data_IF_679381172616
#
_entry.id   IF_679381172616
#
_cell.length_a   1.000
_cell.length_b   1.000
_cell.length_c   1.000
_cell.angle_alpha   90.00
_cell.angle_beta   90.00
_cell.angle_gamma   90.00
#
_symmetry.space_group_name_H-M   'P 1'
#
loop_
_entity.id
_entity.type
_entity.pdbx_description
1 polymer ?
#
# COMPACT_ATOMS: atom_id res chain seq x y z
N UNK A 1 -1.12 5.56 -23.97
CA UNK A 1 0.26 5.23 -23.06
C UNK A 1 -0.73 3.67 -22.41
N UNK A 2 0.25 2.76 -23.22
CA UNK A 2 -0.38 1.51 -22.52
C UNK A 2 0.20 1.29 -20.72
N UNK A 3 -0.81 2.01 -19.80
CA UNK A 3 -0.92 1.53 -18.49
C UNK A 3 -0.35 -0.35 -18.39
N UNK A 4 0.93 -0.18 -17.70
CA UNK A 4 1.33 -1.69 -17.42
C UNK A 4 0.39 -1.96 -16.35
N UNK A 5 -0.56 -3.11 -16.43
CA UNK A 5 -1.15 -3.16 -14.88
C UNK A 5 -0.11 -3.78 -14.34
N UNK A 6 -0.07 -3.02 -13.05
CA UNK A 6 0.77 -3.29 -11.64
C UNK A 6 -0.55 -4.70 -11.04
N UNK A 7 -0.23 -5.96 -11.27
CA UNK A 7 -0.64 -6.88 -11.07
C UNK A 7 0.04 -7.58 -10.12
N UNK A 8 -0.73 -9.33 -9.65
CA UNK A 8 0.16 -10.50 -9.34
C UNK A 8 1.18 -11.17 -10.25
N UNK A 9 0.95 -10.85 -11.24
CA UNK A 9 2.32 -11.02 -12.43
C UNK A 9 3.49 -10.36 -12.51
N UNK A 10 3.07 -9.37 -12.30
CA UNK A 10 4.30 -8.61 -12.00
C UNK A 10 5.25 -8.35 -11.08
N UNK A 11 4.88 -8.98 -10.24
CA UNK A 11 6.05 -9.17 -9.00
C UNK A 11 6.52 -10.20 -9.01
N UNK A 12 6.12 -11.78 -10.25
CA UNK A 12 6.70 -12.89 -9.83
C UNK A 12 8.11 -12.21 -10.90
N UNK A 13 7.75 -11.21 -11.77
CA UNK A 13 8.88 -11.33 -12.55
C UNK A 13 9.91 -10.21 -11.84
N UNK A 14 10.20 -9.84 -10.70
CA UNK A 14 11.06 -9.34 -9.91
C UNK A 14 12.17 -10.27 -8.92
N UNK A 15 12.65 -9.48 -8.45
CA UNK A 15 13.69 -10.00 -7.84
C UNK A 15 12.56 -9.72 -6.29
N UNK A 16 11.68 -9.12 -6.27
CA UNK A 16 10.95 -9.08 -4.92
C UNK A 16 9.63 -10.30 -4.85
N UNK A 17 10.20 -11.48 -5.59
CA UNK A 17 9.32 -12.60 -5.41
C UNK A 17 9.08 -13.36 -3.74
N UNK A 18 10.24 -13.55 -3.41
CA UNK A 18 10.67 -14.40 -2.12
C UNK A 18 9.47 -12.86 -0.69
N UNK A 19 9.51 -11.95 -1.07
CA UNK A 19 8.75 -10.69 -0.34
C UNK A 19 7.54 -10.85 -0.81
N UNK A 20 6.96 -10.88 -2.04
CA UNK A 20 5.39 -11.12 -2.36
C UNK A 20 4.67 -12.54 -1.67
N UNK A 21 5.75 -13.15 -1.53
CA UNK A 21 4.87 -14.52 -1.31
C UNK A 21 5.48 -14.25 0.37
N UNK A 22 5.81 -14.12 1.07
CA UNK A 22 5.63 -13.39 2.19
C UNK A 22 4.51 -12.87 2.65
N UNK A 23 4.18 -11.84 1.47
CA UNK A 23 3.01 -11.00 2.01
C UNK A 23 1.51 -11.07 1.61
N UNK A 24 1.44 -12.99 1.10
CA UNK A 24 0.49 -13.13 0.69
C UNK A 24 -0.37 -13.38 1.60
N UNK A 25 -0.36 -13.89 3.11
CA UNK A 25 -1.44 -14.12 4.08
C UNK A 25 -1.69 -13.15 4.28
N UNK A 26 -1.16 -11.70 4.33
CA UNK A 26 -1.32 -10.16 4.73
C UNK A 26 -2.60 -9.78 3.79
N UNK A 27 -2.27 -10.08 2.63
CA UNK A 27 -3.04 -9.32 1.41
C UNK A 27 -4.19 -10.26 1.04
N UNK A 28 -4.38 -11.67 1.85
CA UNK A 28 -5.40 -12.37 1.83
C UNK A 28 -6.35 -11.55 3.26
N UNK A 29 -6.30 -10.98 3.75
CA UNK A 29 -6.79 -10.43 4.75
C UNK A 29 -8.00 -9.48 4.80
N UNK A 30 -9.18 -9.64 4.95
CA UNK A 30 -10.11 -8.91 4.77
C UNK A 30 -9.37 -7.69 4.71
N UNK A 31 -10.12 -6.83 4.19
CA UNK A 31 -9.53 -5.12 3.97
C UNK A 31 -11.32 -4.32 3.02
N UNK A 32 -12.23 -3.82 3.79
CA UNK A 32 -11.43 -2.97 5.36
C UNK A 32 -11.50 -4.49 6.30
N UNK A 33 -11.39 -4.39 7.45
CA UNK A 33 -11.32 -5.14 8.41
C UNK A 33 -12.83 -5.19 8.86
N UNK A 34 -13.79 -6.62 9.52
CA UNK A 34 -15.12 -6.48 9.83
C UNK A 34 -15.37 -5.51 11.22
N UNK A 35 -16.68 -5.50 10.97
CA UNK A 35 -17.09 -4.62 11.98
C UNK A 35 -17.37 -5.04 13.21
N UNK A 36 -16.62 -4.71 14.31
CA UNK A 36 -16.97 -5.04 15.60
C UNK A 36 -18.18 -4.62 16.11
N UNK A 37 -18.71 -5.56 16.46
CA UNK A 37 -20.30 -5.39 17.49
C UNK A 37 -20.47 -4.46 18.17
N UNK A 38 -19.47 -3.62 18.83
CA UNK A 38 -19.74 -2.46 20.30
C UNK A 38 -18.47 -1.60 20.00
N UNK A 39 -18.79 -0.52 19.05
CA UNK A 39 -18.30 0.89 18.86
C UNK A 39 -19.12 1.96 18.99
N UNK A 40 -18.99 3.06 19.52
CA UNK A 40 -19.33 4.66 19.25
C UNK A 40 -19.03 4.96 17.75
N UNK A 41 -19.02 5.24 17.57
CA UNK A 41 -18.80 5.77 15.74
C UNK A 41 -18.45 7.40 16.48
N UNK A 42 -17.12 7.85 16.88
CA UNK A 42 -15.88 8.37 16.67
C UNK A 42 -16.10 9.12 15.35
N UNK A 43 -16.22 9.96 14.89
CA UNK A 43 -16.17 10.24 12.83
C UNK A 43 -14.43 10.57 12.73
N UNK A 44 -13.80 9.91 12.26
CA UNK A 44 -12.37 10.49 12.45
C UNK A 44 -12.44 11.23 10.81
N UNK A 45 -11.66 12.65 11.16
CA UNK A 45 -11.51 13.17 9.90
C UNK A 45 -10.17 13.04 9.49
N UNK A 46 -11.09 12.24 8.06
CA UNK A 46 -9.53 11.67 7.08
C UNK A 46 -9.39 12.20 5.71
N UNK A 47 -9.92 13.65 5.70
CA UNK A 47 -10.47 14.29 4.29
C UNK A 47 -9.02 15.23 4.16
N UNK A 48 -7.88 14.97 5.06
CA UNK A 48 -6.82 16.03 4.54
C UNK A 48 -5.49 14.79 4.61
N UNK A 49 -6.03 13.40 4.82
CA UNK A 49 -4.95 12.51 4.15
C UNK A 49 -4.67 12.22 2.91
N UNK A 50 -4.20 11.93 2.30
CA UNK A 50 -3.67 11.61 0.96
C UNK A 50 -3.79 10.06 0.65
N UNK A 51 -4.34 9.75 -0.82
CA UNK A 51 -4.45 8.39 -0.96
C UNK A 51 -3.62 7.45 -0.02
N UNK A 52 -2.15 7.42 -0.60
CA UNK A 52 -1.28 6.59 -0.08
C UNK A 52 -1.40 6.94 1.31
N UNK A 53 -1.00 8.11 2.05
CA UNK A 53 -1.16 7.67 3.38
C UNK A 53 -2.85 6.88 4.25
N UNK A 54 -3.90 7.25 3.88
CA UNK A 54 -4.84 6.14 4.20
C UNK A 54 -4.38 4.55 3.61
N UNK A 55 -4.08 4.37 3.26
CA UNK A 55 -3.18 2.70 2.37
C UNK A 55 -2.45 2.30 3.39
N UNK A 56 -1.59 2.89 3.73
CA UNK A 56 -0.45 2.69 4.30
C UNK A 56 -0.20 3.25 5.43
N UNK A 57 -1.61 3.42 6.54
CA UNK A 57 -2.50 3.05 7.69
C UNK A 57 -2.19 1.88 7.88
N UNK A 58 -2.87 0.83 6.81
CA UNK A 58 -2.82 -0.68 7.10
C UNK A 58 -1.28 -1.32 7.31
N UNK A 59 -0.36 -0.82 6.83
CA UNK A 59 1.04 -1.28 7.17
C UNK A 59 1.47 -1.16 8.28
N UNK A 60 1.22 0.23 8.84
CA UNK A 60 1.49 0.63 10.61
C UNK A 60 0.33 -0.38 11.31
N UNK A 61 -0.29 -0.86 10.70
CA UNK A 61 -1.29 -2.08 11.43
C UNK A 61 -1.54 -2.16 13.10
N UNK A 62 -0.01 -2.10 13.43
CA UNK A 62 0.00 -2.28 15.22
C UNK A 62 -0.76 -1.20 16.50
N UNK A 63 -1.03 0.05 15.41
CA UNK A 63 -1.28 1.27 15.85
C UNK A 63 -2.71 1.68 16.05
N UNK A 64 -3.06 1.19 15.23
CA UNK A 64 -4.66 1.66 14.75
C UNK A 64 -5.65 0.48 14.99
N UNK A 65 -7.04 1.11 15.62
CA UNK A 65 -7.77 -0.07 15.81
C UNK A 65 -8.77 -0.02 14.45
N UNK A 66 -9.49 -1.29 14.33
CA UNK A 66 -10.27 -1.56 13.20
C UNK A 66 -11.19 -0.91 12.85
N UNK A 67 -11.84 -0.44 13.37
CA UNK A 67 -12.56 1.36 13.29
C UNK A 67 -11.87 1.99 12.14
N UNK A 68 -10.49 2.71 12.72
CA UNK A 68 -10.14 3.34 12.01
C UNK A 68 -9.50 3.58 10.75
N UNK A 69 -9.34 1.66 10.58
CA UNK A 69 -8.90 1.22 9.05
C UNK A 69 -10.29 1.49 8.31
N UNK A 70 -11.55 0.85 8.60
CA UNK A 70 -12.59 1.22 8.05
C UNK A 70 -13.11 2.22 7.57
N UNK A 71 -12.65 3.48 8.29
CA UNK A 71 -12.44 5.09 7.69
C UNK A 71 -11.98 5.19 6.99
N UNK A 72 -10.74 4.64 6.98
CA UNK A 72 -9.54 4.89 5.32
C UNK A 72 -10.38 4.53 4.65
N UNK A 73 -10.69 3.26 4.40
CA UNK A 73 -11.13 2.34 3.58
C UNK A 73 -12.61 3.36 2.80
N UNK A 74 -13.58 3.45 3.76
CA UNK A 74 -14.82 4.44 3.65
C UNK A 74 -14.12 6.54 2.68
N UNK A 75 -12.82 6.46 3.26
CA UNK A 75 -12.97 7.71 2.70
C UNK A 75 -12.07 7.79 1.05
N UNK A 76 -11.41 6.32 1.12
CA UNK A 76 -11.15 5.74 -0.08
C UNK A 76 -12.16 6.12 -1.15
N UNK A 77 -13.04 5.44 -0.83
CA UNK A 77 -14.78 4.80 -1.47
C UNK A 77 -14.59 6.11 -2.30
N UNK A 78 -15.29 7.41 -1.07
CA UNK A 78 -15.91 8.53 -1.03
C UNK A 78 -14.88 8.92 -1.86
N UNK A 79 -13.66 9.22 -2.11
CA UNK A 79 -12.60 9.77 -3.39
C UNK A 79 -12.82 8.80 -4.38
N UNK A 80 -14.08 8.32 -4.46
CA UNK A 80 -14.50 7.61 -5.81
C UNK A 80 -13.43 6.20 -6.22
N UNK A 81 -12.60 5.39 -5.64
CA UNK A 81 -11.79 4.40 -5.56
C UNK A 81 -12.51 3.22 -5.54
N UNK A 82 -12.25 2.30 -6.62
CA UNK A 82 -12.85 1.29 -6.67
C UNK A 82 -12.67 -0.13 -5.54
N UNK A 83 -12.86 -0.72 -5.36
CA UNK A 83 -12.30 -1.93 -4.86
C UNK A 83 -11.17 -2.50 -4.99
N UNK A 84 -11.25 -2.59 -6.39
CA UNK A 84 -10.30 -3.46 -7.43
C UNK A 84 -8.89 -2.22 -6.94
N UNK A 85 -9.42 -0.99 -7.30
CA UNK A 85 -8.32 -0.10 -7.07
C UNK A 85 -7.39 -0.08 -5.49
N UNK A 86 -8.35 -0.18 -4.63
CA UNK A 86 -8.07 -0.27 -2.87
C UNK A 86 -7.18 -1.24 -3.08
N UNK A 87 -7.60 -2.40 -3.49
CA UNK A 87 -6.20 -3.67 -3.29
C UNK A 87 -5.22 -4.16 -4.52
N UNK A 88 -5.12 -3.34 -5.41
CA UNK A 88 -3.79 -2.81 -6.31
C UNK A 88 -3.09 -1.98 -5.04
N UNK A 89 -3.67 -1.01 -4.82
CA UNK A 89 -2.78 0.25 -4.10
C UNK A 89 -2.42 -0.90 -3.23
N UNK A 90 -3.02 -1.54 -2.25
CA UNK A 90 -3.10 -2.13 -0.85
C UNK A 90 -1.25 -2.99 -1.19
N UNK A 91 -1.94 -4.09 -2.53
CA UNK A 91 -0.60 -4.74 -3.25
C UNK A 91 0.81 -3.97 -3.10
N UNK A 92 0.40 -2.70 -4.23
CA UNK A 92 1.72 -2.15 -4.03
C UNK A 92 2.47 -1.20 -2.87
N UNK A 93 1.66 -0.94 -1.67
CA UNK A 93 2.07 -0.76 -0.72
C UNK A 93 2.49 -1.46 0.23
N UNK A 94 2.33 -2.90 -0.27
CA UNK A 94 3.29 -3.88 1.11
C UNK A 94 4.65 -4.11 -0.11
N UNK A 95 4.19 -4.17 -1.21
CA UNK A 95 5.44 -4.51 -2.20
C UNK A 95 6.48 -3.28 -2.26
N UNK A 96 6.27 -2.07 -1.68
CA UNK A 96 7.24 -0.90 -1.75
C UNK A 96 7.14 -0.58 -0.09
N UNK A 97 6.67 -0.09 0.63
CA UNK A 97 7.02 1.04 1.51
C UNK A 97 6.82 -0.72 2.84
N UNK A 98 5.99 -1.70 2.45
CA UNK A 98 6.18 -2.44 3.53
C UNK A 98 7.46 -3.74 3.49
N UNK A 99 8.08 -3.26 2.14
CA UNK A 99 9.48 -4.04 1.62
C UNK A 99 10.76 -3.19 2.47
N UNK A 100 10.11 -1.89 2.09
CA UNK A 100 11.31 -0.81 2.91
C UNK A 100 11.45 -1.11 4.38
N UNK A 101 9.98 -0.96 5.01
CA UNK A 101 10.13 -1.55 6.40
C UNK A 101 10.32 -2.51 7.29
N UNK A 102 9.94 -3.78 6.35
CA UNK A 102 10.00 -4.98 7.17
C UNK A 102 11.34 -5.51 6.90
N UNK A 103 11.41 -5.75 5.68
CA UNK A 103 12.54 -6.11 4.92
C UNK A 103 13.68 -5.35 4.95
N UNK A 104 13.77 -4.07 4.73
CA UNK A 104 15.30 -3.81 4.99
C UNK A 104 15.25 -2.88 6.47
N UNK A 105 14.41 -2.91 7.68
CA UNK A 105 14.42 -2.82 8.75
C UNK A 105 14.84 -1.73 9.11
N UNK A 106 13.69 -0.60 8.54
CA UNK A 106 13.57 0.56 8.70
C UNK A 106 12.64 0.98 9.67
N UNK A 107 13.13 1.50 11.11
CA UNK A 107 11.58 1.29 12.48
C UNK A 107 11.42 2.55 12.78
N UNK A 108 12.15 3.49 11.81
CA UNK A 108 11.80 5.17 12.47
C UNK A 108 10.89 5.20 11.53
N UNK A 109 9.84 4.76 10.90
CA UNK A 109 8.65 5.09 9.71
C UNK A 109 7.38 5.76 10.42
N UNK A 110 6.42 6.29 11.37
CA UNK A 110 5.50 6.76 12.14
C UNK A 110 4.39 6.71 11.01
N UNK A 111 4.75 7.35 9.93
CA UNK A 111 4.11 8.00 8.76
C UNK A 111 4.51 7.32 7.44
N UNK A 112 3.80 6.29 6.94
CA UNK A 112 3.64 6.21 5.87
C UNK A 112 3.59 6.74 4.46
N UNK A 113 4.16 7.22 3.45
CA UNK A 113 3.39 8.02 2.77
C UNK A 113 4.13 7.56 1.45
N UNK A 114 3.34 8.11 0.09
CA UNK A 114 4.26 8.23 -1.35
C UNK A 114 5.49 8.34 -1.45
N UNK A 115 6.29 9.40 -0.51
CA UNK A 115 7.40 9.67 -0.66
C UNK A 115 8.35 8.64 -0.44
N UNK A 116 7.59 7.69 0.80
CA UNK A 116 8.62 6.33 1.29
C UNK A 116 8.88 5.23 0.12
N UNK A 117 7.48 5.24 -0.31
CA UNK A 117 7.17 4.35 -1.10
C UNK A 117 8.53 4.76 -2.79
N UNK A 118 8.17 6.16 -2.85
CA UNK A 118 8.76 6.55 -4.25
C UNK A 118 10.67 5.91 -3.61
N UNK A 119 10.77 6.01 -2.19
CA UNK A 119 12.01 6.13 -1.62
C UNK A 119 12.50 4.21 -2.02
N UNK A 120 10.99 3.44 -1.66
CA UNK A 120 11.20 1.95 -1.80
C UNK A 120 11.63 1.62 -3.16
N UNK A 121 11.07 2.22 -3.79
CA UNK A 121 10.92 2.18 -5.71
C UNK A 121 12.52 2.53 -5.93
N UNK A 122 13.36 3.37 -5.45
CA UNK A 122 14.65 3.99 -6.15
C UNK A 122 15.55 2.73 -5.47
N UNK A 123 15.24 2.30 -4.29
CA UNK A 123 16.34 1.38 -3.29
C UNK A 123 16.03 -0.11 -4.36
N UNK A 124 14.92 -0.09 -4.55
CA UNK A 124 14.71 -1.91 -5.24
C UNK A 124 15.28 -2.07 -6.88
N UNK A 125 15.06 -0.57 -7.21
CA UNK A 125 16.35 -0.29 -8.92
C UNK A 125 17.65 -0.15 -8.68
N UNK A 126 18.12 0.59 -7.98
CA UNK A 126 19.38 0.30 -7.57
C UNK A 126 20.11 -0.91 -6.99
N UNK A 127 19.10 -2.07 -6.33
CA UNK A 127 19.88 -3.13 -6.41
C UNK A 127 19.45 -3.84 -7.18
N UNK A 128 18.93 -3.63 -7.86
CA UNK A 128 18.53 -4.71 -9.44
C UNK A 128 17.70 -5.51 -8.97
N UNK A 129 16.34 -4.99 -8.24
CA UNK A 129 15.39 -6.13 -7.89
C UNK A 129 14.27 -5.42 -9.22
N UNK A 130 14.13 -4.71 -9.54
CA UNK A 130 13.39 -4.08 -10.51
C UNK A 130 13.96 -3.68 -11.61
N UNK A 131 14.05 -3.38 -13.09
CA UNK A 131 14.13 -3.09 -14.10
C UNK A 131 14.00 -1.56 -14.32
N UNK A 132 14.87 -0.93 -15.26
CA UNK A 132 13.88 0.64 -15.13
C UNK A 132 12.63 0.69 -16.11
N UNK A 133 12.03 -0.34 -17.02
CA UNK A 133 11.41 0.02 -17.14
C UNK A 133 9.96 -0.81 -16.19
N UNK A 134 9.92 -1.31 -15.57
CA UNK A 134 9.36 -1.89 -13.97
C UNK A 134 9.52 -0.55 -13.02
N UNK A 135 10.11 0.00 -13.00
CA UNK A 135 10.48 1.46 -12.06
C UNK A 135 9.70 2.31 -12.70
N UNK A 136 9.73 2.53 -13.72
CA UNK A 136 8.73 3.82 -14.16
C UNK A 136 7.38 3.75 -14.21
N UNK A 137 6.93 2.26 -14.43
CA UNK A 137 5.83 1.87 -14.06
C UNK A 137 5.44 2.04 -13.19
N UNK A 138 6.24 1.57 -12.17
CA UNK A 138 5.63 1.99 -10.48
C UNK A 138 5.67 3.50 -9.97
N UNK A 139 6.52 3.86 -10.77
CA UNK A 139 6.04 5.65 -10.63
C UNK A 139 4.73 6.43 -11.01
N UNK A 140 4.74 5.53 -12.43
CA UNK A 140 3.37 6.05 -12.74
C UNK A 140 2.39 5.67 -12.38
N UNK A 141 2.28 4.55 -12.36
CA UNK A 141 1.27 4.18 -10.78
C UNK A 141 1.21 5.12 -9.71
N UNK A 142 1.89 5.21 -8.91
CA UNK A 142 2.30 6.02 -7.41
C UNK A 142 1.50 7.61 -7.89
N UNK A 143 2.19 7.94 -9.09
CA UNK A 143 1.53 9.34 -9.46
C UNK A 143 0.15 9.70 -10.00
N UNK A 144 -0.44 8.44 -9.98
CA UNK A 144 -1.36 8.38 -10.69
C UNK A 144 -2.53 8.38 -9.74
N UNK A 145 -2.37 7.78 -8.53
CA UNK A 145 -2.83 7.03 -7.41
C UNK A 145 -3.12 8.77 -6.01
N UNK A 146 -2.40 9.61 -6.53
CA UNK A 146 -2.55 11.00 -5.47
C UNK A 146 -3.48 10.81 -4.58
#
# INVERSE_FOLDING_TARGET
>A
MNNQIIDSTFWEQTGLKEWWQACQPLLQRPFPPPASTSSSHSSYNLSHLSNWVLICEELLDTQHPPDYLRSCYAELKKRGKTETEIKQMREFAWMTAGWLNYAQMLWEWVNLDAADIRLAIEQQSRKGLITANQQQSMLAFLDYHK
#
